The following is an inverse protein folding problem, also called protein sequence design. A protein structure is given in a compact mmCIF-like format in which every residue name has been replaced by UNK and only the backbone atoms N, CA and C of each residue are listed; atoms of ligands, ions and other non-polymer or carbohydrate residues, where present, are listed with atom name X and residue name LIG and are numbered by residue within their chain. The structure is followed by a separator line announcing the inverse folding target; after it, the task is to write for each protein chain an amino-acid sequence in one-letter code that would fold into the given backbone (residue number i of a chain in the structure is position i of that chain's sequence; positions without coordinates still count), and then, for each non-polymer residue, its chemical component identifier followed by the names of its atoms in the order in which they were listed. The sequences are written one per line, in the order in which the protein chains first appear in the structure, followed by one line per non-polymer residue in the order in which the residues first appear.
data_IF_679467001556
#
_entry.id   IF_679467001556
#
_cell.length_a   1.000
_cell.length_b   1.000
_cell.length_c   1.000
_cell.angle_alpha   90.00
_cell.angle_beta   90.00
_cell.angle_gamma   90.00
#
_symmetry.space_group_name_H-M   'P 1'
#
loop_
_entity.id
_entity.type
_entity.pdbx_description
1 polymer ?
#
# COMPACT_ATOMS: atom_id res chain seq x y z
N UNK A 1 11.85 66.00 -42.52
CA UNK A 1 12.10 65.34 -40.96
C UNK A 1 13.15 64.48 -41.23
N UNK A 2 14.15 64.71 -39.93
CA UNK A 2 15.40 63.21 -40.37
C UNK A 2 15.17 61.93 -39.84
N UNK A 3 15.78 60.96 -40.40
CA UNK A 3 15.63 59.48 -40.77
C UNK A 3 16.60 59.00 -39.54
N UNK A 4 15.91 56.97 -39.55
CA UNK A 4 17.28 56.85 -39.46
C UNK A 4 16.83 54.95 -39.23
N UNK A 5 17.79 53.92 -40.73
CA UNK A 5 18.51 53.54 -40.50
C UNK A 5 18.48 52.22 -40.28
N UNK A 6 18.67 51.28 -40.77
CA UNK A 6 19.78 49.72 -41.37
C UNK A 6 20.28 49.59 -39.96
N UNK A 7 20.24 48.12 -40.87
CA UNK A 7 21.40 47.28 -39.90
C UNK A 7 20.55 46.35 -38.79
N UNK A 8 21.20 45.35 -38.40
CA UNK A 8 21.45 43.94 -38.71
C UNK A 8 21.47 42.94 -37.89
N UNK A 9 21.36 41.64 -38.24
CA UNK A 9 22.21 40.75 -37.30
C UNK A 9 21.81 40.20 -36.00
N UNK A 10 21.76 38.89 -36.10
CA UNK A 10 22.18 37.48 -35.19
C UNK A 10 21.27 36.94 -34.09
N UNK A 11 20.84 35.92 -34.20
CA UNK A 11 20.70 35.02 -33.75
C UNK A 11 21.34 34.22 -32.16
N UNK A 12 20.90 34.35 -31.09
CA UNK A 12 21.54 33.64 -29.71
C UNK A 12 20.40 32.48 -29.34
N UNK A 13 20.54 31.62 -29.07
CA UNK A 13 19.61 30.69 -28.68
C UNK A 13 19.70 31.27 -27.15
N UNK A 14 18.41 31.14 -26.19
CA UNK A 14 18.06 31.37 -25.00
C UNK A 14 17.90 30.33 -24.35
N UNK A 15 18.89 30.00 -23.34
CA UNK A 15 18.88 29.19 -22.00
C UNK A 15 17.32 29.27 -21.80
N UNK A 16 16.65 28.53 -21.14
CA UNK A 16 15.74 27.91 -19.94
C UNK A 16 16.71 28.24 -18.41
N UNK A 17 16.28 28.83 -17.57
CA UNK A 17 16.56 28.67 -15.92
C UNK A 17 16.11 27.19 -15.73
N UNK A 18 17.22 26.59 -15.14
CA UNK A 18 16.77 25.62 -14.20
C UNK A 18 16.17 25.56 -12.79
N UNK A 19 15.05 25.49 -12.69
CA UNK A 19 14.49 25.26 -11.22
C UNK A 19 14.81 24.66 -10.48
N UNK A 20 15.41 24.83 -9.22
CA UNK A 20 16.12 23.53 -8.08
C UNK A 20 14.84 23.03 -7.57
N UNK A 21 14.87 21.71 -8.14
CA UNK A 21 14.33 20.76 -7.36
C UNK A 21 14.75 20.16 -6.15
N UNK A 22 14.23 20.25 -5.20
CA UNK A 22 14.35 20.09 -3.71
C UNK A 22 14.10 18.60 -3.44
N UNK A 23 14.94 17.85 -3.21
CA UNK A 23 15.19 16.25 -2.59
C UNK A 23 14.63 16.39 -1.55
N UNK A 24 13.99 15.42 -0.85
CA UNK A 24 14.21 15.78 0.47
C UNK A 24 15.18 14.61 1.06
N UNK A 25 16.14 14.94 1.55
CA UNK A 25 17.27 14.32 1.87
C UNK A 25 16.66 13.44 3.30
N UNK A 26 16.23 12.36 3.31
CA UNK A 26 15.93 11.48 3.98
C UNK A 26 17.21 11.14 4.95
N UNK A 27 17.31 11.46 5.81
CA UNK A 27 18.36 11.11 7.08
C UNK A 27 17.91 9.93 7.92
N UNK A 28 18.48 8.71 7.90
CA UNK A 28 17.99 7.70 8.36
C UNK A 28 18.26 8.03 10.53
N UNK A 29 17.65 8.75 10.45
CA UNK A 29 17.33 8.19 12.19
C UNK A 29 17.54 7.19 12.91
N UNK A 30 18.25 6.99 13.74
CA UNK A 30 19.13 5.53 13.89
C UNK A 30 18.31 4.62 15.35
N UNK A 31 16.56 5.01 15.66
CA UNK A 31 16.39 4.60 16.68
C UNK A 31 15.15 3.94 16.57
N UNK A 32 14.72 3.64 15.30
CA UNK A 32 13.09 3.30 15.01
C UNK A 32 13.41 1.68 14.96
N UNK A 33 14.26 0.87 14.86
CA UNK A 33 14.69 -0.24 14.10
C UNK A 33 14.40 -1.70 15.23
N UNK A 34 13.93 -1.38 16.38
CA UNK A 34 13.76 -3.01 17.38
C UNK A 34 12.60 -3.18 17.16
N UNK A 35 11.54 -2.77 16.59
CA UNK A 35 9.87 -3.52 17.07
C UNK A 35 9.93 -4.60 16.80
N UNK A 36 9.53 -5.79 17.30
CA UNK A 36 9.25 -7.19 16.62
C UNK A 36 7.94 -7.14 16.07
N UNK A 37 7.92 -7.96 14.78
CA UNK A 37 6.62 -8.24 14.70
C UNK A 37 5.31 -8.51 15.16
N UNK A 38 5.55 -9.33 16.18
CA UNK A 38 4.71 -9.93 17.02
C UNK A 38 4.23 -8.50 17.85
N UNK A 39 4.89 -8.11 18.21
CA UNK A 39 4.78 -6.70 19.32
C UNK A 39 3.75 -5.69 18.81
N UNK A 40 4.49 -5.30 16.92
CA UNK A 40 3.68 -4.52 16.13
C UNK A 40 2.50 -5.14 16.22
N UNK A 41 2.45 -6.39 15.58
CA UNK A 41 0.85 -6.92 15.53
C UNK A 41 -0.02 -6.96 16.37
N UNK A 42 0.69 -7.16 17.60
CA UNK A 42 -0.43 -6.64 19.06
C UNK A 42 -0.57 -5.29 19.26
N UNK A 43 -0.14 -4.29 19.28
CA UNK A 43 -0.09 -3.16 19.17
C UNK A 43 -1.19 -2.56 18.36
N UNK A 44 -0.86 -2.62 17.34
CA UNK A 44 -2.08 -2.63 15.64
C UNK A 44 -3.01 -3.32 15.88
N UNK A 45 -3.60 -4.31 16.41
CA UNK A 45 -4.52 -5.36 16.56
C UNK A 45 -5.90 -4.86 18.14
N UNK A 46 -4.74 -3.75 19.21
CA UNK A 46 -5.19 -3.19 19.88
C UNK A 46 -5.96 -2.34 19.68
N UNK A 47 -5.29 -1.19 18.74
CA UNK A 47 -6.20 -0.31 18.38
C UNK A 47 -7.09 -0.38 17.15
N UNK A 48 -7.19 -1.38 16.84
CA UNK A 48 -8.38 -1.32 15.52
C UNK A 48 -9.46 -2.39 16.08
N UNK A 49 -9.17 -2.83 17.45
CA UNK A 49 -10.37 -3.71 17.95
C UNK A 49 -11.49 -3.11 18.42
N UNK A 50 -10.46 -1.27 19.01
CA UNK A 50 -11.35 -0.06 19.23
C UNK A 50 -11.89 0.77 18.14
N UNK A 51 -11.72 0.45 16.72
CA UNK A 51 -12.01 1.40 15.57
C UNK A 51 -12.46 0.93 14.69
N UNK A 52 -11.95 -0.42 14.26
CA UNK A 52 -13.07 -1.36 13.39
C UNK A 52 -14.31 -2.28 14.02
N UNK A 53 -15.08 -2.41 13.30
CA UNK A 53 -16.62 -3.15 13.14
C UNK A 53 -16.08 -4.90 13.53
N UNK A 54 -16.98 -5.66 14.55
CA UNK A 54 -16.58 -7.25 14.78
C UNK A 54 -16.23 -7.36 13.66
N UNK A 55 -16.99 -7.32 12.17
CA UNK A 55 -16.92 -8.47 10.92
C UNK A 55 -15.53 -7.80 10.41
N UNK A 56 -15.39 -6.46 10.30
CA UNK A 56 -13.90 -5.69 9.19
C UNK A 56 -12.79 -5.99 10.37
N UNK A 57 -12.94 -6.34 11.78
CA UNK A 57 -11.88 -6.93 12.33
C UNK A 57 -11.59 -8.29 12.18
N UNK A 58 -12.36 -9.12 12.13
CA UNK A 58 -12.44 -10.47 11.63
C UNK A 58 -11.44 -10.30 10.44
N UNK A 59 -11.74 -9.99 9.20
CA UNK A 59 -10.86 -10.07 8.28
C UNK A 59 -9.81 -9.92 8.50
N UNK A 60 -9.92 -8.48 9.09
CA UNK A 60 -8.25 -7.83 9.31
C UNK A 60 -7.29 -8.27 9.64
N UNK A 61 -8.00 -8.95 10.82
CA UNK A 61 -7.02 -10.07 11.61
C UNK A 61 -6.50 -11.17 10.87
N UNK A 62 -7.66 -11.72 9.98
CA UNK A 62 -7.28 -13.26 9.33
C UNK A 62 -6.36 -12.66 8.03
N UNK A 63 -6.11 -11.73 7.62
CA UNK A 63 -5.21 -11.15 6.66
C UNK A 63 -3.65 -10.64 7.22
N UNK A 64 -3.98 -10.32 8.48
CA UNK A 64 -2.56 -9.99 8.77
C UNK A 64 -1.76 -11.32 9.43
N UNK A 65 -2.30 -11.97 10.23
CA UNK A 65 -2.26 -13.36 10.93
C UNK A 65 -1.49 -14.27 9.65
N UNK A 66 -2.29 -14.12 8.52
CA UNK A 66 -1.81 -15.36 7.39
C UNK A 66 -0.23 -14.38 6.43
N UNK A 67 -0.17 -13.14 6.60
CA UNK A 67 0.87 -12.59 6.44
C UNK A 67 2.07 -13.01 6.97
N UNK A 68 1.41 -12.81 8.56
CA UNK A 68 2.87 -12.72 9.20
C UNK A 68 2.95 -14.26 9.43
N UNK A 69 2.22 -15.52 9.35
CA UNK A 69 2.28 -16.74 9.15
C UNK A 69 3.62 -17.44 7.72
N UNK A 70 3.28 -16.62 7.00
CA UNK A 70 3.91 -16.35 4.95
C UNK A 70 5.02 -16.11 5.22
N UNK A 71 5.58 -14.99 5.93
CA UNK A 71 6.35 -14.19 6.50
C UNK A 71 7.42 -15.15 6.79
N UNK A 72 7.30 -15.71 8.48
CA UNK A 72 7.90 -16.39 9.32
C UNK A 72 7.95 -18.16 8.24
N UNK A 73 7.50 -18.47 7.46
CA UNK A 73 7.60 -19.61 6.85
C UNK A 73 8.71 -18.99 5.33
N UNK A 74 8.43 -18.06 4.51
CA UNK A 74 9.58 -18.13 3.80
C UNK A 74 11.09 -17.19 3.94
N UNK A 75 10.65 -16.49 5.22
CA UNK A 75 11.77 -15.55 5.55
C UNK A 75 11.90 -15.76 7.12
N UNK A 76 12.72 -16.99 7.60
CA UNK A 76 12.99 -17.17 8.84
C UNK A 76 13.89 -15.73 9.70
N UNK A 77 14.56 -15.34 8.82
CA UNK A 77 15.63 -13.95 9.40
C UNK A 77 14.78 -12.84 9.61
N UNK A 78 13.22 -12.56 8.92
CA UNK A 78 13.23 -11.07 9.35
C UNK A 78 12.02 -11.24 10.63
N UNK A 79 12.58 -10.84 11.28
CA UNK A 79 12.01 -10.60 13.10
C UNK A 79 11.43 -9.58 13.73
N UNK A 80 12.31 -8.44 12.91
CA UNK A 80 11.57 -6.99 12.79
C UNK A 80 10.79 -5.88 12.05
N UNK A 81 10.16 -5.09 12.01
CA UNK A 81 8.89 -4.63 11.24
C UNK A 81 10.20 -3.92 10.51
N UNK A 82 10.95 -3.21 10.53
CA UNK A 82 12.41 -2.80 9.95
C UNK A 82 12.86 -3.29 8.84
N UNK A 83 12.89 -5.12 9.12
CA UNK A 83 13.46 -5.66 8.26
C UNK A 83 12.55 -6.11 6.84
N UNK A 84 11.16 -5.91 7.11
CA UNK A 84 10.46 -5.90 5.91
C UNK A 84 10.09 -4.76 4.94
N UNK A 85 11.21 -5.11 3.61
CA UNK A 85 10.99 -4.28 2.79
C UNK A 85 9.63 -4.28 1.47
N UNK A 86 9.67 -3.78 1.06
CA UNK A 86 8.53 -3.37 -0.27
C UNK A 86 8.45 -4.95 -1.07
N UNK A 87 9.39 -5.65 -1.32
CA UNK A 87 9.66 -6.49 -1.85
C UNK A 87 9.25 -8.06 -1.34
N UNK A 88 9.23 -7.90 0.00
CA UNK A 88 8.61 -9.24 0.67
C UNK A 88 6.90 -9.21 0.64
N UNK A 89 6.39 -7.99 0.36
CA UNK A 89 4.70 -7.84 0.37
C UNK A 89 4.48 -8.16 -0.89
N UNK A 90 5.08 -7.24 -1.88
CA UNK A 90 4.93 -7.15 -3.12
C UNK A 90 5.19 -8.91 -3.42
N UNK A 91 5.78 -10.20 -2.98
CA UNK A 91 6.09 -11.49 -3.43
C UNK A 91 4.77 -11.98 -2.72
N UNK A 92 4.17 -11.96 -1.17
CA UNK A 92 3.23 -12.21 -0.92
C UNK A 92 1.75 -11.88 -1.71
N UNK A 93 1.79 -10.39 -1.62
CA UNK A 93 0.45 -10.56 -2.74
C UNK A 93 0.81 -10.96 -4.26
N UNK A 94 2.03 -11.51 -4.72
CA UNK A 94 1.87 -12.16 -6.27
C UNK A 94 1.54 -13.82 -5.65
N UNK A 95 2.08 -14.02 -4.54
CA UNK A 95 1.31 -15.58 -4.03
C UNK A 95 0.05 -15.24 -3.49
N UNK A 96 -1.06 -14.52 -3.00
CA UNK A 96 -2.13 -14.47 -3.07
C UNK A 96 -2.91 -14.30 -4.71
N UNK A 97 -2.06 -13.40 -5.48
CA UNK A 97 -2.87 -13.72 -6.90
C UNK A 97 -2.93 -15.24 -7.53
N UNK A 98 -1.65 -16.12 -7.13
CA UNK A 98 -1.82 -17.40 -7.96
C UNK A 98 -2.72 -18.07 -7.03
N UNK A 99 -2.81 -18.01 -5.97
CA UNK A 99 -3.70 -19.08 -4.84
C UNK A 99 -5.23 -18.60 -5.39
N UNK A 100 -5.43 -17.38 -5.22
CA UNK A 100 -6.89 -16.89 -4.93
C UNK A 100 -7.02 -16.34 -5.89
N UNK A 101 -7.32 -14.53 -5.90
CA UNK A 101 -7.95 -13.38 -7.02
C UNK A 101 -7.31 -12.26 -6.66
N UNK A 102 -7.41 -11.83 -8.20
CA UNK A 102 -6.89 -10.05 -7.84
C UNK A 102 -7.50 -9.25 -6.34
N UNK A 103 -9.08 -9.61 -6.87
CA UNK A 103 -9.91 -9.02 -5.65
C UNK A 103 -9.31 -9.19 -4.25
N UNK A 104 -9.17 -10.78 -3.68
CA UNK A 104 -8.32 -11.19 -2.68
C UNK A 104 -7.03 -10.19 -1.88
N UNK A 105 -6.47 -10.32 -3.47
CA UNK A 105 -4.68 -9.80 -3.22
C UNK A 105 -5.26 -8.33 -2.73
N UNK A 106 -6.01 -7.34 -3.65
CA UNK A 106 -6.22 -5.80 -3.24
C UNK A 106 -7.20 -6.13 -1.77
N UNK A 107 -7.64 -6.59 -1.50
CA UNK A 107 -8.41 -6.73 0.21
C UNK A 107 -6.86 -6.82 1.19
N UNK A 108 -6.07 -7.75 0.67
CA UNK A 108 -5.04 -7.96 1.95
C UNK A 108 -3.96 -7.23 1.87
N UNK A 109 -3.67 -6.26 0.28
CA UNK A 109 -2.62 -4.74 0.48
C UNK A 109 -3.81 -3.64 0.93
N UNK A 110 -4.67 -3.42 1.20
CA UNK A 110 -5.65 -2.16 1.71
C UNK A 110 -5.17 -2.65 3.20
N UNK A 111 -5.33 -3.99 4.13
CA UNK A 111 -5.61 -4.67 5.42
C UNK A 111 -3.79 -3.96 5.61
N UNK A 112 -2.85 -4.63 4.80
CA UNK A 112 -1.09 -4.43 4.90
C UNK A 112 -1.03 -2.89 5.15
N UNK A 113 -1.99 -1.91 4.19
CA UNK A 113 -1.47 -0.57 4.15
C UNK A 113 -1.97 0.11 5.02
N UNK A 114 -3.41 -0.86 5.87
CA UNK A 114 -3.55 0.20 6.82
C UNK A 114 -2.74 -0.09 8.17
N UNK A 115 -2.75 -1.57 8.37
CA UNK A 115 -1.84 -2.16 9.75
C UNK A 115 -0.21 -0.78 9.47
N UNK A 116 0.22 -0.35 8.44
CA UNK A 116 1.43 0.10 7.66
C UNK A 116 1.46 1.62 8.51
N UNK A 117 0.20 2.14 8.07
CA UNK A 117 -0.07 3.55 8.60
C UNK A 117 -0.45 3.56 9.97
N UNK A 118 -1.26 2.39 10.38
CA UNK A 118 -0.91 2.84 11.88
C UNK A 118 0.01 2.95 12.69
N UNK A 119 1.46 2.36 11.92
CA UNK A 119 2.80 1.96 12.62
C UNK A 119 3.21 3.25 12.64
N UNK A 120 3.24 3.90 11.35
CA UNK A 120 3.53 5.27 10.67
C UNK A 120 3.08 6.15 11.21
N UNK A 121 1.81 6.05 11.77
CA UNK A 121 1.32 7.46 12.74
C UNK A 121 1.79 7.41 14.47
N UNK A 122 1.85 6.58 14.80
CA UNK A 122 2.67 5.90 16.30
C UNK A 122 4.30 5.90 15.83
N UNK A 123 4.93 6.67 15.28
CA UNK A 123 6.24 6.70 15.02
C UNK A 123 7.43 5.57 15.04
N UNK A 124 6.00 4.18 14.50
CA UNK A 124 6.95 2.65 14.85
C UNK A 124 7.56 2.14 13.05
N UNK A 125 7.43 3.09 12.50
CA UNK A 125 7.91 2.74 10.65
C UNK A 125 7.70 4.19 10.23
N UNK A 126 8.90 4.39 9.42
CA UNK A 126 9.27 5.79 9.31
C UNK A 126 8.03 6.39 8.22
N UNK A 127 7.97 5.24 7.02
CA UNK A 127 6.81 5.33 5.80
C UNK A 127 6.38 4.46 5.57
N UNK A 128 4.76 4.90 5.20
CA UNK A 128 3.96 3.42 4.75
C UNK A 128 4.34 3.07 3.26
N UNK A 129 5.78 2.04 2.99
CA UNK A 129 5.43 1.60 1.39
C UNK A 129 4.64 0.98 0.70
N UNK A 130 3.81 0.84 1.29
CA UNK A 130 2.17 0.02 0.67
C UNK A 130 1.44 0.54 0.11
N UNK A 131 1.41 1.89 0.22
CA UNK A 131 0.21 2.60 -0.19
C UNK A 131 1.39 3.20 -1.83
N UNK A 132 2.09 2.77 -1.74
CA UNK A 132 3.18 2.87 -3.73
C UNK A 132 2.85 1.76 -4.09
N UNK A 133 2.23 0.44 -3.47
CA UNK A 133 1.91 -0.53 -4.64
C UNK A 133 0.77 -0.33 -4.97
N UNK A 134 0.20 -0.31 -6.42
CA UNK A 134 -0.53 -0.49 -7.49
C UNK A 134 -1.58 -1.42 -6.71
N UNK A 135 -3.05 -0.43 -6.90
CA UNK A 135 -4.27 -1.88 -7.06
C UNK A 135 -4.26 -2.24 -7.87
N UNK A 136 -4.47 -3.39 -8.59
CA UNK A 136 -4.66 -4.15 -9.84
C UNK A 136 -6.25 -4.27 -9.88
N UNK A 137 -6.46 -3.61 -10.94
CA UNK A 137 -7.94 -4.08 -11.75
C UNK A 137 -8.41 -5.17 -11.88
N UNK A 138 -9.85 -5.19 -11.40
CA UNK A 138 -10.85 -6.19 -11.26
C UNK A 138 -11.73 -5.95 -12.18
N UNK A 139 -12.64 -6.96 -12.47
CA UNK A 139 -13.66 -6.88 -13.49
C UNK A 139 -15.03 -7.72 -12.24
N UNK A 140 -16.06 -6.84 -12.11
CA UNK A 140 -17.04 -6.75 -11.54
C UNK A 140 -17.95 -7.99 -11.94
N UNK A 141 -18.11 -9.44 -11.28
CA UNK A 141 -19.20 -10.25 -11.72
C UNK A 141 -20.39 -9.82 -10.95
N UNK A 142 -21.17 -9.25 -11.67
CA UNK A 142 -22.55 -9.33 -11.31
C UNK A 142 -23.70 -10.44 -10.60
N UNK A 143 -23.77 -10.94 -9.26
CA UNK A 143 -24.67 -12.19 -9.08
C UNK A 143 -25.81 -12.41 -9.77
N UNK A 144 -26.46 -13.34 -10.42
CA UNK A 144 -27.22 -13.87 -11.25
C UNK A 144 -28.47 -13.08 -9.64
N UNK A 145 -30.05 -12.72 -10.54
CA UNK A 145 -30.77 -12.75 -9.36
C UNK A 145 -31.62 -14.11 -9.92
N UNK A 146 -32.39 -14.22 -8.83
CA UNK A 146 -33.38 -15.42 -8.96
C UNK A 146 -34.46 -14.84 -9.47
N UNK A 147 -35.07 -15.92 -10.07
CA UNK A 147 -36.09 -15.73 -11.27
C UNK A 147 -37.32 -16.03 -10.54
N UNK A 148 -38.50 -15.82 -11.00
CA UNK A 148 -39.74 -15.94 -9.81
C UNK A 148 -39.71 -17.53 -9.95
N UNK A 149 -39.83 -18.50 -10.67
CA UNK A 149 -40.15 -19.76 -10.71
C UNK A 149 -38.94 -20.62 -9.62
N UNK A 150 -37.80 -19.65 -9.70
CA UNK A 150 -36.76 -20.36 -8.56
C UNK A 150 -37.10 -19.74 -7.06
N UNK A 151 -37.78 -18.55 -7.03
CA UNK A 151 -38.31 -17.58 -6.01
C UNK A 151 -39.20 -19.19 -4.95
N UNK A 152 -39.89 -19.48 -5.76
CA UNK A 152 -41.83 -20.17 -5.60
C UNK A 152 -41.13 -21.86 -5.03
N UNK A 153 -40.03 -22.01 -6.08
CA UNK A 153 -39.19 -23.33 -5.53
C UNK A 153 -38.69 -23.54 -4.35
N UNK A 154 -38.11 -22.14 -3.68
CA UNK A 154 -37.45 -22.14 -2.47
C UNK A 154 -38.07 -21.98 -1.26
N UNK A 155 -39.30 -21.44 -1.36
CA UNK A 155 -40.64 -21.24 -0.48
C UNK A 155 -41.55 -22.44 0.00
N UNK A 156 -41.27 -23.43 -0.42
CA UNK A 156 -42.20 -24.51 -0.02
C UNK A 156 -42.43 -24.70 1.35
#
# INVERSE_FOLDING_TARGET
MKPENSQQTTLQPTQQPEQPTLQPTLQPTNQLNSVKLKDAFEFDLSLKSRTLRVSSLRSYKSHINRFNAWINKEYKELKLISDIQKKHVVEFLNHLVKTTSLRNRNNYRASLSSFYTTLEDNEMVSYNFIKNIKVQKTQATRNKTYTKIQKDTIFV
#
